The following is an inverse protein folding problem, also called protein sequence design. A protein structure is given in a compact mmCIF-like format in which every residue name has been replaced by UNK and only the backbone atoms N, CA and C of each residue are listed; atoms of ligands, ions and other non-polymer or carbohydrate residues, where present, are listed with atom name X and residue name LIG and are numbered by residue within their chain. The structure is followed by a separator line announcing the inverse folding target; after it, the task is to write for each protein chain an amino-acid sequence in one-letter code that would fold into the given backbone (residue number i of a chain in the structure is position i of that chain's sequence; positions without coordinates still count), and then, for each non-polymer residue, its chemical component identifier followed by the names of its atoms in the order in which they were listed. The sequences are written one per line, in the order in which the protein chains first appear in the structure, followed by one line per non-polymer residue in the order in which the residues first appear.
data_IF_665001214314
#
_entry.id   IF_665001214314
#
_cell.length_a   1.000
_cell.length_b   1.000
_cell.length_c   1.000
_cell.angle_alpha   90.00
_cell.angle_beta   90.00
_cell.angle_gamma   90.00
#
_symmetry.space_group_name_H-M   'P 1'
#
loop_
_entity.id
_entity.type
_entity.pdbx_description
1 polymer ?
#
# COMPACT_ATOMS: atom_id res chain seq x y z
N UNK A 1 -9.98 1.56 -4.87
CA UNK A 1 -8.49 1.56 -4.38
C UNK A 1 -8.59 1.27 -2.95
N UNK A 2 -8.91 2.81 -2.30
CA UNK A 2 -8.95 2.83 -0.56
C UNK A 2 -10.39 1.75 -0.19
N UNK A 3 -10.86 1.76 -0.52
CA UNK A 3 -12.17 0.87 -0.44
C UNK A 3 -12.05 -0.64 0.11
N UNK A 4 -11.24 -1.06 -0.70
CA UNK A 4 -10.52 -2.60 -1.18
C UNK A 4 -9.19 -2.44 0.00
N UNK A 5 -8.33 -1.48 0.20
CA UNK A 5 -7.00 -1.74 0.93
C UNK A 5 -7.83 -1.42 2.54
N UNK A 6 -8.94 -0.85 2.74
CA UNK A 6 -9.49 -1.12 3.82
C UNK A 6 -10.30 -2.47 4.50
N UNK A 7 -10.45 -3.42 2.99
CA UNK A 7 -10.90 -4.62 3.38
C UNK A 7 -9.81 -5.75 3.73
N UNK A 8 -8.69 -5.27 3.17
CA UNK A 8 -8.01 -6.25 3.62
C UNK A 8 -6.95 -5.51 4.85
N UNK A 9 -7.53 -4.75 5.65
CA UNK A 9 -7.34 -4.58 6.88
C UNK A 9 -6.28 -3.41 7.09
N UNK A 10 -6.09 -2.56 6.10
CA UNK A 10 -5.34 -1.56 5.53
C UNK A 10 -5.75 -0.20 5.93
N UNK A 11 -5.40 0.43 6.84
CA UNK A 11 -6.33 1.83 6.65
C UNK A 11 -5.36 3.07 5.67
N UNK A 12 -6.40 3.84 4.86
CA UNK A 12 -5.84 4.49 4.01
C UNK A 12 -6.59 5.90 4.51
N UNK A 13 -5.58 6.94 4.37
CA UNK A 13 -6.08 8.51 4.77
C UNK A 13 -7.18 8.94 3.27
N UNK A 14 -7.87 10.12 3.50
CA UNK A 14 -8.05 10.55 2.41
C UNK A 14 -7.25 11.91 2.02
N UNK A 15 -7.37 12.10 0.73
CA UNK A 15 -5.91 12.37 0.06
C UNK A 15 -5.09 11.94 -0.98
N UNK A 16 -3.91 12.23 -1.29
CA UNK A 16 -3.41 11.70 -2.16
C UNK A 16 -2.11 11.15 -1.69
N UNK A 17 -1.65 11.55 0.14
CA UNK A 17 -0.75 10.98 0.55
C UNK A 17 -1.23 10.30 1.35
N UNK A 18 -0.19 9.72 2.58
CA UNK A 18 -0.33 9.49 3.99
C UNK A 18 0.35 8.33 4.36
N UNK A 19 -0.37 8.09 5.81
CA UNK A 19 0.49 6.62 6.26
C UNK A 19 -1.17 5.68 6.15
N UNK A 20 -0.04 4.05 5.24
CA UNK A 20 -0.48 2.77 5.35
C UNK A 20 -0.21 2.27 6.70
N UNK A 21 -1.13 1.39 7.18
CA UNK A 21 -0.76 0.81 8.24
C UNK A 21 -1.86 -0.51 8.18
N UNK A 22 -0.99 -1.52 8.34
CA UNK A 22 -2.03 -2.66 8.32
C UNK A 22 -0.82 -4.43 8.52
N UNK A 23 -1.16 -5.24 8.84
CA UNK A 23 -0.62 -7.06 8.87
C UNK A 23 0.91 -6.48 9.49
N UNK A 24 1.30 -5.88 10.11
CA UNK A 24 2.54 -5.61 10.94
C UNK A 24 3.81 -4.66 10.17
N UNK A 25 3.14 -3.99 9.51
CA UNK A 25 3.97 -3.11 8.79
C UNK A 25 3.53 -1.45 8.62
N UNK A 26 4.33 -0.86 9.03
CA UNK A 26 3.57 0.75 8.68
C UNK A 26 4.86 1.49 6.92
N UNK A 27 3.90 1.71 6.18
CA UNK A 27 4.19 2.58 5.10
C UNK A 27 3.52 3.85 4.95
N UNK A 28 4.56 4.83 4.56
CA UNK A 28 3.82 5.75 3.87
C UNK A 28 3.66 5.94 2.24
N UNK A 29 2.55 6.64 1.69
CA UNK A 29 2.20 6.55 0.00
C UNK A 29 1.90 7.93 -0.19
N UNK A 30 2.45 8.16 -1.84
CA UNK A 30 2.11 9.09 -2.02
C UNK A 30 1.66 9.02 -3.78
N UNK A 31 0.59 9.69 -3.83
CA UNK A 31 0.08 9.30 -5.40
C UNK A 31 0.40 10.82 -6.14
N UNK A 32 0.95 11.03 -7.24
CA UNK A 32 0.55 12.27 -8.41
C UNK A 32 -0.87 12.55 -8.52
N UNK A 33 -1.60 11.59 -8.24
CA UNK A 33 -3.31 11.83 -9.07
C UNK A 33 -2.99 11.68 -10.17
N UNK A 34 -2.35 11.32 -11.37
CA UNK A 34 -2.73 11.00 -12.41
C UNK A 34 -1.81 9.18 -12.92
N UNK A 35 -0.79 8.45 -12.26
CA UNK A 35 -0.06 7.34 -12.53
C UNK A 35 1.21 6.85 -11.76
N UNK A 36 1.62 7.77 -10.98
CA UNK A 36 2.75 6.99 -10.40
C UNK A 36 2.32 7.01 -8.84
N UNK A 37 2.43 6.20 -8.62
CA UNK A 37 1.96 5.76 -6.85
C UNK A 37 3.60 4.97 -6.17
N UNK A 38 3.77 6.12 -5.35
CA UNK A 38 5.31 5.86 -4.44
C UNK A 38 4.39 5.50 -3.19
N UNK A 39 5.25 4.24 -2.96
CA UNK A 39 4.95 3.89 -1.25
C UNK A 39 6.63 3.81 -0.47
N UNK A 40 6.56 4.04 0.31
CA UNK A 40 8.07 3.95 1.56
C UNK A 40 7.36 3.02 2.42
N UNK A 41 8.04 2.28 2.39
CA UNK A 41 8.23 1.37 3.85
C UNK A 41 8.77 1.94 5.14
N UNK A 42 8.11 2.32 6.09
CA UNK A 42 8.92 3.27 7.24
C UNK A 42 9.07 2.28 8.57
N UNK A 43 8.26 1.38 8.78
CA UNK A 43 8.77 -0.09 9.54
C UNK A 43 7.85 -1.53 9.06
N UNK A 44 9.14 -1.88 9.82
CA UNK A 44 8.44 -3.42 9.49
C UNK A 44 9.21 -4.34 10.05
N UNK A 45 8.38 -5.86 10.52
CA UNK A 45 9.00 -6.59 11.52
C UNK A 45 10.09 -7.56 10.76
N UNK A 46 10.86 -8.18 11.35
CA UNK A 46 11.84 -8.66 10.77
C UNK A 46 11.83 -9.50 9.98
N UNK A 47 10.85 -10.63 10.33
CA UNK A 47 10.31 -11.62 10.15
C UNK A 47 9.74 -11.76 8.44
N UNK A 48 9.04 -10.11 8.23
CA UNK A 48 8.53 -9.76 7.22
C UNK A 48 9.66 -9.61 5.81
N UNK A 49 9.72 -9.94 4.60
CA UNK A 49 10.43 -9.55 3.88
C UNK A 49 10.02 -8.71 2.95
N UNK A 50 10.51 -7.44 2.17
CA UNK A 50 10.28 -6.58 1.70
C UNK A 50 9.67 -7.25 0.16
N UNK A 51 10.20 -7.99 -0.04
CA UNK A 51 9.82 -9.42 -1.46
C UNK A 51 7.92 -9.53 -1.06
N UNK A 52 7.64 -9.67 0.16
CA UNK A 52 6.17 -10.33 0.18
C UNK A 52 5.69 -8.82 -0.03
N UNK A 53 6.13 -7.87 0.64
CA UNK A 53 5.42 -6.42 0.70
C UNK A 53 5.56 -6.16 -0.88
N UNK A 54 6.18 -6.56 -1.27
CA UNK A 54 6.24 -5.67 -3.10
C UNK A 54 5.52 -7.04 -3.44
N UNK A 55 5.59 -7.88 -3.58
CA UNK A 55 4.20 -8.82 -4.33
C UNK A 55 2.75 -8.40 -3.97
N UNK A 56 2.78 -8.15 -2.51
CA UNK A 56 1.48 -7.71 -2.01
C UNK A 56 1.05 -6.56 -2.56
N UNK A 57 1.79 -5.16 -3.04
CA UNK A 57 1.60 -3.89 -3.34
C UNK A 57 1.53 -4.60 -4.91
N UNK A 58 2.44 -5.23 -5.66
CA UNK A 58 2.33 -5.52 -6.92
C UNK A 58 0.83 -6.14 -7.65
N UNK A 59 0.91 -7.29 -6.59
CA UNK A 59 -1.08 -7.53 -7.11
C UNK A 59 -1.75 -6.94 -6.70
N UNK A 60 -1.82 -6.34 -5.37
CA UNK A 60 -3.09 -4.26 -5.28
C UNK A 60 -3.29 -4.00 -6.80
N UNK A 61 -1.80 -3.36 -7.33
CA UNK A 61 -1.67 -2.41 -8.33
C UNK A 61 -2.27 -3.61 -9.45
N UNK A 62 -2.29 -4.50 -9.71
CA UNK A 62 -2.28 -5.41 -10.48
C UNK A 62 -3.98 -5.37 -10.86
N UNK A 63 -4.70 -5.57 -9.63
CA UNK A 63 -6.12 -5.88 -9.55
C UNK A 63 -6.57 -4.76 -9.87
N UNK A 64 -6.00 -3.48 -10.05
CA UNK A 64 -6.83 -1.98 -9.75
C UNK A 64 -6.40 -1.94 -11.53
N UNK A 65 -5.65 -2.31 -11.85
CA UNK A 65 -5.61 -2.47 -13.54
C UNK A 65 -6.33 -3.36 -14.88
N UNK A 66 -7.85 -2.76 -13.98
CA UNK A 66 -9.55 -3.62 -14.19
C UNK A 66 -8.75 -4.01 -16.11
N UNK A 67 -9.12 -5.36 -16.28
CA UNK A 67 -9.59 -5.88 -17.87
C UNK A 67 -10.72 -5.18 -18.56
#
# INVERSE_FOLDING_TARGET
MKDRLQAEGITVPPGNEGELSGQGFTADFEWDGQSNLTIMITDKPFFVSCENIDQALINFVKECDGT
#
